data_IF_322427160209
#
_entry.id   IF_322427160209
#
_cell.length_a   1.000
_cell.length_b   1.000
_cell.length_c   1.000
_cell.angle_alpha   90.00
_cell.angle_beta   90.00
_cell.angle_gamma   90.00
#
_symmetry.space_group_name_H-M   'P 1'
#
loop_
_entity.id
_entity.type
_entity.pdbx_description
1 polymer ?
#
# COMPACT_ATOMS: atom_id res chain seq x y z
N UNK A 1 -41.87 -33.84 32.40
CA UNK A 1 -40.70 -33.22 31.56
C UNK A 1 -39.26 -34.50 31.07
N UNK A 2 -39.62 -34.64 30.15
CA UNK A 2 -38.85 -35.92 29.29
C UNK A 2 -37.17 -35.24 29.40
N UNK A 3 -36.55 -36.46 29.63
CA UNK A 3 -35.00 -36.41 29.52
C UNK A 3 -34.49 -36.18 28.16
N UNK A 4 -35.11 -36.55 26.93
CA UNK A 4 -34.75 -35.86 25.80
C UNK A 4 -35.07 -34.26 26.14
N UNK A 5 -35.76 -33.68 26.50
CA UNK A 5 -36.03 -32.13 26.82
C UNK A 5 -34.98 -31.29 27.25
N UNK A 6 -34.50 -31.89 28.48
CA UNK A 6 -33.07 -31.84 29.43
C UNK A 6 -31.92 -31.71 28.81
N UNK A 7 -31.49 -32.77 27.83
CA UNK A 7 -31.01 -33.51 26.92
C UNK A 7 -30.33 -31.93 25.79
N UNK A 8 -31.41 -32.08 25.05
CA UNK A 8 -31.53 -31.04 24.20
C UNK A 8 -31.08 -29.82 24.82
N UNK A 9 -31.31 -29.16 25.78
CA UNK A 9 -31.41 -27.64 26.79
C UNK A 9 -30.10 -27.57 27.14
N UNK A 10 -29.90 -28.53 27.52
CA UNK A 10 -27.61 -28.66 27.46
C UNK A 10 -27.11 -28.76 26.24
N UNK A 11 -27.39 -29.33 25.28
CA UNK A 11 -26.84 -29.20 24.13
C UNK A 11 -26.69 -28.06 23.62
N UNK A 12 -27.61 -26.97 23.68
CA UNK A 12 -27.49 -25.37 23.04
C UNK A 12 -26.80 -24.66 23.88
N UNK A 13 -27.15 -25.26 25.39
CA UNK A 13 -26.27 -24.32 25.95
C UNK A 13 -24.64 -24.33 26.11
N UNK A 14 -23.89 -25.51 25.66
CA UNK A 14 -22.69 -25.91 25.64
C UNK A 14 -22.29 -25.57 23.97
N UNK A 15 -23.23 -25.21 23.28
CA UNK A 15 -22.80 -24.06 21.92
C UNK A 15 -22.63 -23.32 21.97
N UNK A 16 -23.81 -22.42 22.94
CA UNK A 16 -23.64 -20.94 23.28
C UNK A 16 -22.35 -20.71 23.89
N UNK A 17 -21.98 -21.25 25.04
CA UNK A 17 -20.29 -21.13 25.52
C UNK A 17 -19.14 -21.43 24.61
N UNK A 18 -19.71 -22.04 23.96
CA UNK A 18 -18.32 -22.56 22.90
C UNK A 18 -17.75 -21.09 21.90
N UNK A 19 -18.30 -19.99 22.05
CA UNK A 19 -18.07 -18.99 21.24
C UNK A 19 -16.63 -18.26 21.66
N UNK A 20 -15.91 -18.75 21.79
CA UNK A 20 -14.50 -18.38 22.20
C UNK A 20 -14.70 -17.14 21.20
N UNK A 21 -14.49 -15.93 21.69
CA UNK A 21 -14.51 -14.87 21.74
C UNK A 21 -13.17 -14.04 21.68
N UNK A 22 -12.52 -14.40 20.44
CA UNK A 22 -11.07 -14.49 19.50
C UNK A 22 -11.14 -12.69 19.64
N UNK A 23 -10.61 -12.54 21.38
CA UNK A 23 -10.00 -11.51 21.53
C UNK A 23 -8.59 -10.91 20.83
N UNK A 24 -8.63 -10.21 20.03
CA UNK A 24 -7.47 -9.93 18.96
C UNK A 24 -6.99 -8.75 20.26
N UNK A 25 -5.46 -9.37 20.94
CA UNK A 25 -5.26 -8.53 21.37
C UNK A 25 -4.62 -7.23 21.09
N UNK A 26 -5.12 -6.04 21.23
CA UNK A 26 -5.06 -4.78 20.66
C UNK A 26 -3.68 -4.39 21.38
N UNK A 27 -2.98 -4.94 20.81
CA UNK A 27 -1.40 -3.82 21.36
C UNK A 27 -1.71 -2.68 20.91
N UNK A 28 -1.66 -1.35 20.74
CA UNK A 28 -1.09 -0.54 20.29
C UNK A 28 0.03 -0.31 20.38
N UNK A 29 -0.02 -0.04 18.56
CA UNK A 29 1.11 0.49 17.56
C UNK A 29 1.80 1.64 17.92
N UNK A 30 2.71 1.30 18.85
CA UNK A 30 3.61 2.68 18.80
C UNK A 30 4.61 2.78 17.95
N UNK A 31 4.63 3.83 17.31
CA UNK A 31 5.80 4.03 16.30
C UNK A 31 6.06 5.14 16.25
N UNK A 32 7.70 5.16 16.03
CA UNK A 32 8.51 6.36 16.27
C UNK A 32 9.23 6.93 14.76
N UNK A 33 9.16 7.71 14.22
CA UNK A 33 10.22 8.15 13.00
C UNK A 33 10.81 9.32 13.75
N UNK A 34 12.49 9.01 12.99
CA UNK A 34 12.92 10.05 13.45
C UNK A 34 13.73 10.26 12.47
N UNK A 35 14.41 11.71 11.79
CA UNK A 35 13.79 12.89 12.24
C UNK A 35 12.26 13.03 11.93
N UNK A 36 11.51 14.04 12.20
CA UNK A 36 10.13 13.67 12.17
C UNK A 36 9.98 15.33 11.42
N UNK A 37 11.17 16.09 11.34
CA UNK A 37 11.17 16.81 10.42
C UNK A 37 12.31 16.73 9.30
N UNK A 38 12.02 17.13 8.03
CA UNK A 38 13.03 17.39 7.36
C UNK A 38 13.17 18.79 6.75
N UNK A 39 14.19 19.87 7.32
CA UNK A 39 14.68 20.86 6.00
C UNK A 39 15.57 20.77 5.33
N UNK A 40 14.89 21.10 3.79
CA UNK A 40 15.04 21.00 2.62
C UNK A 40 15.69 22.25 2.12
N UNK A 41 16.98 23.01 1.99
CA UNK A 41 18.04 23.47 1.19
C UNK A 41 18.60 23.33 0.05
N UNK A 42 19.15 24.03 -0.45
CA UNK A 42 19.69 24.08 -1.98
C UNK A 42 20.20 23.28 -2.23
N UNK A 43 21.43 22.71 -1.04
CA UNK A 43 22.27 21.71 -0.78
C UNK A 43 21.85 20.65 -0.56
N UNK A 44 20.54 19.81 -0.26
CA UNK A 44 19.95 18.99 0.21
C UNK A 44 20.10 17.50 -0.68
N UNK A 45 20.64 16.54 -0.46
CA UNK A 45 20.89 15.41 -1.31
C UNK A 45 20.47 14.06 -0.26
N UNK A 46 19.45 14.16 0.14
CA UNK A 46 18.55 13.44 1.33
C UNK A 46 18.57 13.01 2.58
N UNK A 47 18.07 11.91 2.97
CA UNK A 47 18.06 12.34 4.72
C UNK A 47 17.51 10.37 4.82
N UNK A 48 18.71 10.01 5.76
CA UNK A 48 18.15 8.77 6.21
C UNK A 48 16.80 8.87 7.62
N UNK A 49 16.00 8.43 7.20
CA UNK A 49 14.65 8.07 8.14
C UNK A 49 14.71 6.68 8.82
N UNK A 50 14.54 7.07 10.23
CA UNK A 50 14.66 5.95 10.97
C UNK A 50 13.23 5.83 11.66
N UNK A 51 12.76 4.26 11.24
CA UNK A 51 11.10 4.29 11.52
C UNK A 51 11.15 3.25 12.45
N UNK A 52 11.06 3.37 13.92
CA UNK A 52 11.10 1.88 14.81
C UNK A 52 9.34 1.66 15.66
N UNK A 53 9.38 0.74 16.37
CA UNK A 53 7.73 0.21 16.73
C UNK A 53 7.90 -1.06 17.13
N UNK A 54 7.03 -1.35 18.16
CA UNK A 54 6.72 -2.11 18.48
C UNK A 54 5.55 -3.08 17.86
N UNK A 55 5.47 -3.98 17.19
CA UNK A 55 4.11 -5.16 17.20
C UNK A 55 3.73 -6.01 18.04
N UNK A 56 2.86 -6.84 17.66
CA UNK A 56 2.34 -8.17 18.63
C UNK A 56 3.59 -9.27 18.40
N UNK A 57 3.69 -10.00 18.94
CA UNK A 57 4.46 -11.10 18.66
C UNK A 57 3.49 -12.46 17.85
N UNK A 58 4.17 -12.87 16.77
CA UNK A 58 3.53 -13.78 15.83
C UNK A 58 3.07 -12.83 14.43
N UNK A 59 2.96 -11.27 14.43
CA UNK A 59 2.67 -10.74 13.49
C UNK A 59 4.36 -10.41 12.54
N UNK A 60 3.72 -9.66 11.13
CA UNK A 60 4.50 -9.13 10.21
C UNK A 60 3.99 -7.39 10.31
N UNK A 61 5.11 -6.99 9.94
CA UNK A 61 5.37 -5.51 9.79
C UNK A 61 5.24 -5.20 8.28
N UNK A 62 4.52 -4.12 7.76
CA UNK A 62 4.66 -3.63 6.91
C UNK A 62 4.68 -2.12 6.18
N UNK A 63 5.62 -1.21 6.56
CA UNK A 63 6.14 0.32 6.44
C UNK A 63 5.53 0.52 4.76
N UNK A 64 4.92 1.82 4.91
CA UNK A 64 4.62 2.72 3.71
C UNK A 64 4.87 3.73 4.06
N UNK A 65 5.45 4.28 3.28
CA UNK A 65 6.05 6.10 3.58
C UNK A 65 4.94 6.60 2.25
N UNK A 66 4.11 7.11 2.40
CA UNK A 66 3.15 7.83 0.84
C UNK A 66 3.30 9.59 1.60
N UNK A 67 3.78 10.45 0.25
CA UNK A 67 4.01 11.47 0.09
C UNK A 67 2.17 12.14 0.13
N UNK A 68 1.76 13.27 0.12
CA UNK A 68 0.84 14.27 -0.35
C UNK A 68 0.28 13.60 -1.81
N UNK A 69 -0.83 13.69 -2.24
CA UNK A 69 -1.25 13.43 -3.36
C UNK A 69 -0.84 14.71 -4.44
N UNK A 70 -0.66 14.26 -5.52
CA UNK A 70 -0.59 15.10 -6.70
C UNK A 70 -0.96 14.89 -7.84
N UNK A 71 -1.58 15.56 -9.17
CA UNK A 71 -1.20 15.43 -10.37
C UNK A 71 0.03 15.77 -11.07
N UNK A 72 0.42 14.94 -12.00
CA UNK A 72 1.49 14.94 -12.67
C UNK A 72 1.68 14.98 -14.39
N UNK A 73 1.98 15.79 -15.34
CA UNK A 73 1.75 15.95 -16.20
C UNK A 73 3.31 14.77 -17.59
N UNK A 74 3.32 14.27 -17.74
CA UNK A 74 4.13 13.73 -18.67
C UNK A 74 4.70 13.83 -19.72
N UNK A 75 5.22 13.78 -20.98
CA UNK A 75 5.56 13.92 -22.44
C UNK A 75 5.60 12.39 -22.84
N UNK A 76 4.91 11.87 -23.28
CA UNK A 76 5.10 10.68 -24.42
C UNK A 76 5.88 10.55 -25.51
N UNK A 77 7.19 10.27 -24.78
CA UNK A 77 8.58 10.35 -26.10
C UNK A 77 8.70 9.15 -26.68
N UNK A 78 9.14 9.37 -28.21
CA UNK A 78 9.08 8.33 -29.40
C UNK A 78 9.60 9.02 -30.41
N UNK A 79 10.13 8.22 -31.66
CA UNK A 79 10.95 8.25 -32.68
C UNK A 79 9.92 8.30 -33.77
N UNK A 80 9.77 10.24 -34.29
CA UNK A 80 9.04 10.28 -35.74
C UNK A 80 10.17 9.98 -36.68
N UNK A 81 9.28 9.24 -37.36
CA UNK A 81 10.42 8.70 -38.89
C UNK A 81 11.15 7.74 -38.55
N UNK A 82 11.07 6.94 -37.48
CA UNK A 82 12.52 5.95 -37.26
C UNK A 82 13.64 7.02 -36.69
N UNK A 83 13.92 8.26 -37.39
CA UNK A 83 14.85 8.44 -36.64
C UNK A 83 15.15 9.88 -35.61
N UNK A 84 14.03 10.84 -35.68
CA UNK A 84 13.93 12.07 -34.52
C UNK A 84 13.29 11.55 -33.38
N UNK A 85 13.89 12.17 -31.78
CA UNK A 85 13.58 11.67 -30.39
C UNK A 85 12.47 13.14 -30.55
N UNK A 86 11.22 12.71 -30.81
CA UNK A 86 10.01 14.08 -30.08
C UNK A 86 9.00 13.81 -29.28
N UNK A 87 8.29 14.36 -29.04
CA UNK A 87 7.04 14.42 -27.65
C UNK A 87 5.99 14.12 -28.82
N UNK A 88 5.72 12.54 -28.58
CA UNK A 88 3.88 12.03 -29.43
C UNK A 88 2.88 12.40 -28.83
N UNK A 89 3.01 13.21 -27.79
CA UNK A 89 2.14 13.45 -26.38
C UNK A 89 2.38 13.70 -25.72
N UNK A 90 0.99 13.73 -24.69
CA UNK A 90 0.86 13.93 -23.09
C UNK A 90 0.37 13.22 -22.42
N UNK A 91 0.66 12.92 -21.46
CA UNK A 91 -0.20 11.43 -20.75
C UNK A 91 0.11 12.35 -19.09
N UNK A 92 -1.26 12.61 -18.50
CA UNK A 92 -1.84 13.46 -17.17
C UNK A 92 -2.03 12.25 -16.13
N UNK A 93 -1.36 11.75 -15.16
CA UNK A 93 -1.85 10.91 -13.74
C UNK A 93 -1.75 12.06 -12.90
N UNK A 94 -3.38 11.46 -12.54
CA UNK A 94 -3.69 12.38 -11.20
C UNK A 94 -4.26 11.10 -10.19
N UNK A 95 -4.15 12.03 -9.34
CA UNK A 95 -4.28 11.42 -7.47
C UNK A 95 -3.36 10.29 -7.66
N UNK A 96 -1.78 10.73 -7.82
CA UNK A 96 -0.72 9.74 -7.46
C UNK A 96 -0.16 10.43 -6.45
N UNK A 97 0.38 9.62 -5.53
CA UNK A 97 1.41 9.79 -4.50
C UNK A 97 2.94 10.76 -4.52
N UNK A 98 3.20 11.56 -4.34
CA UNK A 98 4.45 12.16 -4.45
C UNK A 98 5.87 11.33 -4.27
N UNK A 99 5.66 10.47 -3.04
CA UNK A 99 6.08 10.02 -2.37
C UNK A 99 6.20 8.53 -2.34
N UNK A 100 6.23 7.60 -2.61
CA UNK A 100 5.71 6.25 -2.33
C UNK A 100 6.75 4.96 -2.31
N UNK A 101 7.33 5.21 -1.30
CA UNK A 101 8.64 4.03 -0.72
C UNK A 101 7.53 2.40 0.77
N UNK A 102 7.76 1.26 0.22
CA UNK A 102 7.70 0.21 0.71
C UNK A 102 8.64 0.02 1.34
N UNK A 103 8.72 -0.59 2.88
CA UNK A 103 9.73 -1.55 3.48
C UNK A 103 8.98 -3.12 4.20
N UNK A 104 8.58 -4.15 3.19
CA UNK A 104 8.29 -5.21 4.43
C UNK A 104 9.07 -5.88 5.09
N UNK A 105 8.74 -6.55 5.89
CA UNK A 105 9.49 -6.82 6.93
C UNK A 105 9.65 -8.68 6.15
N UNK A 106 10.94 -9.01 6.81
CA UNK A 106 11.91 -9.92 6.49
C UNK A 106 11.08 -11.18 6.22
N UNK A 107 10.54 -12.12 5.34
CA UNK A 107 9.88 -13.41 5.20
C UNK A 107 8.65 -13.07 4.61
N UNK A 108 7.83 -11.82 4.02
CA UNK A 108 6.86 -11.44 3.62
C UNK A 108 7.31 -11.18 2.19
N UNK A 109 6.71 -12.37 1.17
CA UNK A 109 6.75 -11.85 -0.39
C UNK A 109 5.82 -11.32 -0.55
N UNK A 110 5.94 -10.81 -2.01
CA UNK A 110 5.26 -9.48 -2.76
C UNK A 110 3.91 -9.87 -2.63
N UNK A 111 3.52 -10.81 -4.29
CA UNK A 111 2.79 -11.75 -3.61
C UNK A 111 1.71 -10.88 -2.28
N UNK A 112 2.04 -11.47 -1.26
CA UNK A 112 1.03 -11.63 0.47
C UNK A 112 0.59 -9.91 0.27
N UNK A 113 1.69 -9.06 0.21
CA UNK A 113 1.36 -7.25 0.09
C UNK A 113 0.50 -6.83 -0.74
N UNK A 114 0.68 -7.78 -2.17
CA UNK A 114 -0.16 -6.94 -3.23
C UNK A 114 -1.15 -7.43 -3.17
N UNK A 115 -1.88 -9.09 -2.78
CA UNK A 115 -3.08 -9.23 -2.61
C UNK A 115 -3.71 -8.29 -1.36
N UNK A 116 -3.22 -7.67 -0.84
CA UNK A 116 -3.77 -6.95 0.32
C UNK A 116 -3.96 -5.34 0.16
N UNK A 117 -3.56 -5.39 -1.01
CA UNK A 117 -3.14 -3.91 -1.44
C UNK A 117 -2.49 -2.92 -1.07
N UNK A 118 -1.68 -3.52 -0.67
CA UNK A 118 -0.64 -2.51 0.41
C UNK A 118 0.68 -1.98 -0.65
N UNK A 119 1.18 -2.68 -2.19
CA UNK A 119 1.78 -2.38 -2.91
C UNK A 119 1.28 -1.20 -4.08
N UNK A 120 2.23 -0.96 -5.15
CA UNK A 120 1.92 -0.14 -6.14
C UNK A 120 0.76 -0.04 -7.28
N UNK A 121 -0.04 -1.53 -6.90
CA UNK A 121 -1.25 -1.91 -7.46
C UNK A 121 -2.22 -0.89 -6.78
N UNK A 122 -2.24 -0.40 -5.62
CA UNK A 122 -3.26 -0.06 -4.90
C UNK A 122 -2.96 1.84 -5.79
N UNK A 123 -2.01 2.03 -5.79
CA UNK A 123 -1.59 3.61 -6.26
C UNK A 123 -2.61 3.27 -7.29
N UNK A 124 -2.46 1.95 -8.72
CA UNK A 124 -2.67 2.32 -10.00
C UNK A 124 -4.41 2.40 -10.15
N UNK A 125 -4.75 1.42 -8.99
CA UNK A 125 -6.20 1.88 -9.35
C UNK A 125 -6.43 2.82 -8.90
N UNK A 126 -6.07 3.91 -7.76
CA UNK A 126 -6.25 5.18 -7.43
C UNK A 126 -6.16 6.30 -7.92
N UNK A 127 -4.85 5.97 -9.25
CA UNK A 127 -4.66 6.98 -10.31
C UNK A 127 -5.70 6.85 -11.42
N UNK A 128 -6.11 8.10 -11.94
CA UNK A 128 -6.54 8.27 -12.71
C UNK A 128 -5.61 8.39 -14.30
N UNK A 129 -5.57 8.00 -15.13
CA UNK A 129 -4.39 8.00 -16.25
C UNK A 129 -5.33 8.85 -17.52
N UNK A 130 -4.88 9.41 -18.09
CA UNK A 130 -5.28 10.36 -18.92
C UNK A 130 -4.39 10.50 -20.22
N UNK A 131 -4.17 10.29 -22.21
CA UNK A 131 -5.84 9.90 -22.20
C UNK A 131 -6.27 8.48 -21.66
N UNK A 132 -7.60 8.15 -21.50
CA UNK A 132 -7.69 6.71 -21.24
C UNK A 132 -7.71 5.82 -22.72
N UNK A 133 -7.42 5.72 -23.83
CA UNK A 133 -7.39 4.82 -24.46
C UNK A 133 -5.95 4.26 -24.70
N UNK A 134 -5.23 4.59 -24.05
CA UNK A 134 -3.65 3.99 -24.03
C UNK A 134 -3.87 2.96 -22.77
N UNK A 135 -2.65 2.30 -23.21
CA UNK A 135 -2.49 1.11 -22.42
C UNK A 135 -2.00 1.32 -21.11
N UNK A 136 -2.65 1.36 -19.78
CA UNK A 136 -2.75 2.15 -18.12
C UNK A 136 -1.88 1.12 -17.83
N UNK A 137 -1.03 -0.06 -18.17
CA UNK A 137 -0.66 -1.00 -17.40
C UNK A 137 0.66 -0.11 -17.54
N UNK A 138 1.30 -0.57 -19.33
CA UNK A 138 2.56 -0.46 -19.51
C UNK A 138 2.54 1.83 -19.35
N UNK A 139 1.58 2.24 -19.15
CA UNK A 139 2.04 3.29 -18.78
C UNK A 139 1.96 3.67 -17.45
N UNK A 140 1.75 3.08 -16.16
CA UNK A 140 1.50 3.33 -14.53
C UNK A 140 3.04 2.26 -15.03
N UNK A 141 3.76 1.41 -15.21
CA UNK A 141 4.51 0.70 -15.15
C UNK A 141 5.62 1.86 -15.31
N UNK A 142 6.04 2.40 -16.54
CA UNK A 142 6.87 3.93 -17.12
C UNK A 142 6.68 4.67 -16.50
N UNK A 143 5.39 5.26 -15.69
CA UNK A 143 5.17 6.47 -14.81
C UNK A 143 6.38 5.75 -13.26
N UNK A 144 6.24 4.50 -12.74
CA UNK A 144 7.17 3.99 -11.66
C UNK A 144 8.45 3.99 -11.61
N UNK A 145 8.77 3.61 -12.79
CA UNK A 145 10.20 3.73 -13.22
C UNK A 145 10.78 5.07 -12.99
N UNK A 146 10.14 6.15 -13.55
CA UNK A 146 10.20 7.92 -13.63
C UNK A 146 10.70 8.34 -12.60
N UNK A 147 10.21 7.71 -11.39
CA UNK A 147 10.31 7.90 -9.79
C UNK A 147 10.88 6.79 -8.85
#
# INVERSE_FOLDING_TARGET
>A
MSKRFFASIMAVLVCFLGRAECRAARVPLEVTVRPNQILMGATYNGMRLSVSGKIPADTQAFIRLTGGRTNVRLKKKGRALGVLWMNLGTVSFHNVPKIFLIYPSGGMQKEDWEALALGFGSVKKQAKIIPASDDKDLLFREFVKLK
#
